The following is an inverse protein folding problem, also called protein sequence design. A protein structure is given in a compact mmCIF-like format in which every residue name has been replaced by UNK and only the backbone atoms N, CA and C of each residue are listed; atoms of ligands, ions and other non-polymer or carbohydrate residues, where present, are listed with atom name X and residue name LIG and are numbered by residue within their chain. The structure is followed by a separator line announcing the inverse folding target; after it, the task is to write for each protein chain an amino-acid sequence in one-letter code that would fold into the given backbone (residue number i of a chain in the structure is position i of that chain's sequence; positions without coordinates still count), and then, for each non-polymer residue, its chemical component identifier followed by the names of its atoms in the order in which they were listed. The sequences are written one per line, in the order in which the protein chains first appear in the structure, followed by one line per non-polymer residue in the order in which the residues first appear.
data_IF_054701907496
#
_entry.id   IF_054701907496
#
_cell.length_a   1.000
_cell.length_b   1.000
_cell.length_c   1.000
_cell.angle_alpha   90.00
_cell.angle_beta   90.00
_cell.angle_gamma   90.00
#
_symmetry.space_group_name_H-M   'P 1'
#
loop_
_entity.id
_entity.type
_entity.pdbx_description
1 polymer ?
#
# COMPACT_ATOMS: atom_id res chain seq x y z
N UNK A 1 19.40 22.42 -16.79
CA UNK A 1 18.55 21.45 -16.39
C UNK A 1 18.87 19.88 -15.94
N UNK A 2 19.33 19.22 -14.61
CA UNK A 2 19.89 18.58 -14.16
C UNK A 2 18.50 18.04 -14.03
N UNK A 3 18.33 16.64 -15.41
CA UNK A 3 17.30 16.01 -15.74
C UNK A 3 17.53 14.71 -13.93
N UNK A 4 16.42 15.29 -13.14
CA UNK A 4 16.01 14.38 -11.59
C UNK A 4 16.41 13.11 -12.33
N UNK A 5 17.15 11.85 -12.83
CA UNK A 5 17.04 10.53 -12.87
C UNK A 5 15.60 9.62 -12.46
N UNK A 6 14.84 9.17 -13.07
CA UNK A 6 13.63 8.78 -12.10
C UNK A 6 13.80 7.34 -11.04
N UNK A 7 13.67 7.86 -9.99
CA UNK A 7 14.04 6.78 -8.73
C UNK A 7 13.47 5.74 -8.50
N UNK A 8 13.17 4.22 -9.15
CA UNK A 8 13.04 3.23 -9.19
C UNK A 8 11.43 3.34 -8.93
N UNK A 9 11.22 2.39 -7.53
CA UNK A 9 9.76 1.95 -7.69
C UNK A 9 9.43 2.29 -5.49
N UNK A 10 8.63 3.27 -5.61
CA UNK A 10 8.31 3.68 -4.20
C UNK A 10 7.32 2.81 -4.10
N UNK A 11 7.02 1.86 -2.93
CA UNK A 11 5.84 1.28 -2.63
C UNK A 11 4.88 2.09 -0.49
N UNK A 12 3.95 2.39 -0.92
CA UNK A 12 3.08 2.88 0.58
C UNK A 12 2.63 1.32 1.05
N UNK A 13 3.39 1.38 2.31
CA UNK A 13 3.29 0.28 3.09
C UNK A 13 2.30 0.93 4.70
N UNK A 14 1.85 0.10 5.15
CA UNK A 14 0.43 0.35 6.48
C UNK A 14 0.99 -0.95 7.10
N UNK A 15 1.96 -1.73 6.59
CA UNK A 15 1.12 -3.24 7.52
C UNK A 15 0.03 -3.88 6.93
N UNK A 16 -0.93 -3.55 6.03
CA UNK A 16 -2.24 -4.70 5.71
C UNK A 16 -1.82 -5.16 4.93
N UNK A 17 -2.50 -6.35 4.90
CA UNK A 17 -2.27 -8.13 4.08
C UNK A 17 -1.76 -7.22 2.60
N UNK A 18 -2.72 -5.89 1.82
CA UNK A 18 -2.79 -5.71 0.81
C UNK A 18 -1.03 -4.50 0.15
N UNK A 19 -0.59 -3.80 1.88
CA UNK A 19 0.47 -3.36 1.05
C UNK A 19 2.02 -4.16 1.04
N UNK A 20 1.73 -5.31 2.02
CA UNK A 20 2.58 -6.47 2.09
C UNK A 20 2.47 -7.43 0.61
N UNK A 21 1.60 -7.02 -0.16
CA UNK A 21 1.48 -7.98 -1.55
C UNK A 21 2.06 -6.78 -2.59
N UNK A 22 1.89 -5.26 -2.02
CA UNK A 22 2.31 -4.41 -2.96
C UNK A 22 3.76 -4.17 -3.23
N UNK A 23 4.42 -4.68 -1.62
CA UNK A 23 5.84 -5.16 -1.57
C UNK A 23 6.36 -6.26 -2.57
N UNK A 24 5.57 -7.12 -3.00
CA UNK A 24 5.96 -8.32 -3.48
C UNK A 24 5.34 -8.11 -5.16
N UNK A 25 4.73 -7.56 -5.26
CA UNK A 25 4.62 -6.65 -6.57
C UNK A 25 5.67 -5.83 -7.34
N UNK A 26 5.91 -4.73 -6.31
CA UNK A 26 7.43 -4.07 -6.61
C UNK A 26 8.70 -5.01 -7.25
N UNK A 27 8.96 -5.94 -5.93
CA UNK A 27 9.82 -7.40 -6.36
C UNK A 27 9.54 -7.92 -7.60
N UNK A 28 8.40 -8.34 -8.11
CA UNK A 28 8.09 -8.45 -9.43
C UNK A 28 8.25 -7.76 -10.85
N UNK A 29 8.20 -6.55 -10.27
CA UNK A 29 8.66 -5.25 -11.51
C UNK A 29 9.85 -4.53 -11.72
N UNK A 30 10.73 -5.03 -10.59
CA UNK A 30 12.14 -4.41 -10.40
C UNK A 30 12.71 -4.34 -11.42
N UNK A 31 13.04 -5.42 -12.00
CA UNK A 31 13.73 -5.71 -13.43
C UNK A 31 12.67 -5.20 -14.90
N UNK A 32 11.44 -4.83 -14.61
CA UNK A 32 11.02 -4.30 -16.08
C UNK A 32 11.24 -2.99 -15.61
N UNK A 33 10.74 -2.38 -14.70
CA UNK A 33 10.28 -0.86 -14.47
C UNK A 33 11.89 -0.13 -14.23
N UNK A 34 13.02 -0.88 -13.28
CA UNK A 34 14.50 -0.81 -13.33
C UNK A 34 14.43 0.41 -11.62
N UNK A 35 15.55 0.55 -11.47
CA UNK A 35 15.65 1.35 -10.48
C UNK A 35 15.78 0.41 -8.93
N UNK A 36 15.64 1.07 -7.90
CA UNK A 36 15.63 0.59 -6.40
C UNK A 36 14.29 0.81 -6.12
N UNK A 37 13.91 -0.33 -4.89
CA UNK A 37 12.70 -0.49 -4.05
C UNK A 37 12.42 0.78 -3.23
N UNK A 38 12.10 1.56 -2.94
CA UNK A 38 11.71 2.36 -1.91
C UNK A 38 10.70 2.16 -1.03
N UNK A 39 10.67 1.43 -0.03
CA UNK A 39 9.43 0.75 0.94
C UNK A 39 9.18 2.47 2.29
N UNK A 40 8.05 2.91 1.79
CA UNK A 40 7.75 3.70 2.55
C UNK A 40 6.43 3.85 3.25
N UNK A 41 6.56 4.53 4.76
CA UNK A 41 5.33 4.46 5.33
C UNK A 41 5.66 6.03 6.19
N UNK A 42 4.13 6.20 6.40
CA UNK A 42 4.05 7.81 6.81
C UNK A 42 3.31 7.38 8.96
N UNK A 43 4.02 8.34 9.26
CA UNK A 43 3.29 8.21 11.04
C UNK A 43 2.70 9.96 11.17
N UNK A 44 2.04 9.87 12.03
CA UNK A 44 1.40 11.05 13.17
C UNK A 44 1.30 10.65 14.46
N UNK A 45 1.22 11.62 14.84
CA UNK A 45 1.12 12.25 15.90
C UNK A 45 -0.82 11.94 16.13
N UNK A 46 -1.04 11.39 16.49
CA UNK A 46 -2.69 11.03 17.29
C UNK A 46 -2.93 12.06 18.03
N UNK A 47 -4.06 12.76 17.58
CA UNK A 47 -4.75 13.97 18.18
C UNK A 47 -4.90 13.85 19.31
N UNK A 48 -5.99 12.72 19.96
CA UNK A 48 -6.01 12.20 21.09
C UNK A 48 -5.14 11.47 21.87
N UNK A 49 -3.93 10.97 21.62
CA UNK A 49 -3.23 10.24 22.11
C UNK A 49 -2.08 10.18 22.34
N UNK A 50 -1.59 11.95 22.56
CA UNK A 50 -0.19 12.71 23.12
C UNK A 50 -0.13 12.12 24.88
N UNK A 51 -0.92 11.74 25.77
CA UNK A 51 -0.56 10.91 27.09
C UNK A 51 0.07 9.75 26.78
N UNK A 52 -0.44 8.56 25.31
CA UNK A 52 0.22 7.64 25.18
C UNK A 52 1.59 7.64 25.18
N UNK A 53 2.02 8.30 24.86
CA UNK A 53 3.82 8.32 24.58
C UNK A 53 4.31 9.48 25.72
N UNK A 54 3.64 10.20 26.77
CA UNK A 54 4.47 10.86 27.37
C UNK A 54 5.41 10.31 28.75
N UNK A 55 5.00 8.87 28.35
CA UNK A 55 6.69 8.13 29.41
C UNK A 55 7.05 6.75 28.82
N UNK A 56 7.00 7.07 27.49
CA UNK A 56 7.69 5.95 26.54
C UNK A 56 8.98 6.19 26.19
N UNK A 57 10.18 5.95 26.09
CA UNK A 57 11.39 6.28 25.50
C UNK A 57 11.40 5.83 23.97
N UNK A 58 9.73 5.62 23.42
CA UNK A 58 9.70 5.13 22.17
C UNK A 58 8.16 5.65 21.61
N UNK A 59 8.04 5.73 20.37
CA UNK A 59 7.41 6.95 19.59
C UNK A 59 6.75 6.43 18.50
N UNK A 60 5.61 7.47 18.18
CA UNK A 60 4.99 7.11 16.54
C UNK A 60 5.94 6.53 15.67
N UNK A 61 7.08 7.00 15.23
CA UNK A 61 8.04 6.48 14.42
C UNK A 61 8.57 5.49 15.11
N UNK A 62 9.28 5.00 15.68
CA UNK A 62 9.14 3.84 16.43
C UNK A 62 8.20 2.68 15.95
N UNK A 63 6.94 2.93 16.22
CA UNK A 63 5.90 2.21 16.08
C UNK A 63 6.31 2.00 13.95
N UNK A 64 6.11 2.91 13.67
CA UNK A 64 6.02 3.05 12.25
C UNK A 64 7.26 2.32 11.81
N UNK A 65 8.70 2.05 12.08
CA UNK A 65 9.43 1.69 11.92
C UNK A 65 9.59 0.26 11.96
N UNK A 66 9.30 0.12 13.03
CA UNK A 66 8.90 -1.91 13.59
C UNK A 66 8.12 -2.13 12.46
N UNK A 67 6.42 -1.59 12.19
CA UNK A 67 5.67 -1.91 11.21
C UNK A 67 6.38 -2.09 9.63
N UNK A 68 7.06 -1.34 9.59
CA UNK A 68 7.88 -1.58 8.14
C UNK A 68 8.71 -2.63 7.69
N UNK A 69 9.11 -2.46 8.95
CA UNK A 69 10.37 -3.95 9.23
C UNK A 69 9.61 -4.85 9.11
N UNK A 70 8.41 -5.03 9.82
CA UNK A 70 7.70 -6.33 9.82
C UNK A 70 7.02 -6.64 8.40
N UNK A 71 6.34 -5.61 7.69
CA UNK A 71 5.76 -5.99 6.64
C UNK A 71 7.26 -6.42 5.25
N UNK A 72 8.22 -5.60 5.23
CA UNK A 72 9.31 -6.07 4.50
C UNK A 72 9.81 -7.91 4.92
N UNK A 73 9.67 -8.04 6.00
CA UNK A 73 9.99 -9.58 6.53
C UNK A 73 8.97 -9.96 6.22
N UNK A 74 7.56 -9.97 6.25
CA UNK A 74 6.73 -10.52 5.72
C UNK A 74 6.40 -11.22 4.54
N UNK A 75 7.09 -9.96 3.54
CA UNK A 75 6.70 -9.86 1.80
C UNK A 75 8.24 -10.91 1.41
N UNK A 76 9.27 -10.74 1.85
CA UNK A 76 10.40 -11.58 1.54
C UNK A 76 10.84 -12.56 2.19
N UNK A 77 10.73 -12.65 3.37
CA UNK A 77 10.72 -13.96 4.21
C UNK A 77 12.35 -14.06 4.23
N UNK A 78 13.09 -12.70 4.55
CA UNK A 78 14.55 -12.44 4.92
C UNK A 78 15.97 -12.43 3.93
N UNK A 79 14.91 -11.97 2.71
CA UNK A 79 15.56 -12.12 1.48
C UNK A 79 15.48 -10.82 0.33
N UNK A 80 15.02 -9.85 1.43
CA UNK A 80 14.81 -8.57 0.44
C UNK A 80 15.81 -8.54 -0.59
N UNK A 81 14.76 -7.45 -1.88
CA UNK A 81 15.65 -7.28 -3.23
C UNK A 81 16.76 -6.18 -2.90
N UNK A 82 17.86 -6.80 -4.05
CA UNK A 82 19.05 -5.78 -3.70
C UNK A 82 18.75 -4.32 -3.73
N UNK A 83 19.51 -3.60 -2.60
CA UNK A 83 19.31 -2.07 -2.62
C UNK A 83 17.66 -1.49 -2.57
N UNK A 84 17.21 -2.46 -1.53
CA UNK A 84 15.65 -1.98 -0.84
C UNK A 84 16.19 -0.85 0.18
N UNK A 85 15.76 0.15 0.30
CA UNK A 85 15.55 1.43 0.72
C UNK A 85 14.27 1.72 1.45
N UNK A 86 14.15 2.31 2.73
CA UNK A 86 13.20 2.61 3.79
C UNK A 86 12.66 3.99 3.48
N UNK A 87 11.82 4.21 3.77
CA UNK A 87 11.65 5.66 4.52
C UNK A 87 9.88 5.95 5.29
N UNK A 88 11.09 6.79 6.23
CA UNK A 88 9.97 6.93 7.21
C UNK A 88 9.78 8.17 7.43
N UNK A 89 8.58 8.97 7.54
CA UNK A 89 8.39 10.32 7.05
C UNK A 89 6.84 10.86 8.10
N UNK A 90 7.14 12.06 7.97
CA UNK A 90 5.92 12.20 9.48
C UNK A 90 5.00 13.28 8.33
N UNK A 91 3.37 12.81 8.54
CA UNK A 91 2.60 13.45 7.46
C UNK A 91 1.77 12.53 7.42
N UNK A 92 0.05 13.49 6.68
CA UNK A 92 -0.24 12.52 5.74
C UNK A 92 0.06 11.92 5.18
N UNK A 93 -0.12 9.80 5.16
CA UNK A 93 0.19 9.01 4.40
C UNK A 93 0.04 9.29 2.51
N UNK A 94 -1.16 9.66 2.48
CA UNK A 94 -1.20 10.08 0.71
C UNK A 94 -0.28 11.53 0.24
N UNK A 95 0.27 12.50 1.03
CA UNK A 95 0.84 13.35 1.16
C UNK A 95 2.61 12.89 0.93
N UNK A 96 2.62 12.06 1.93
CA UNK A 96 4.09 11.58 2.24
C UNK A 96 4.58 10.40 0.96
N UNK A 97 3.62 9.80 0.17
CA UNK A 97 3.78 8.96 -0.75
C UNK A 97 3.80 10.26 -2.62
N UNK A 98 3.12 11.11 -2.33
CA UNK A 98 3.20 11.66 -3.56
C UNK A 98 4.54 12.59 -3.44
N UNK A 99 4.59 13.02 -2.37
CA UNK A 99 5.84 14.12 -2.37
C UNK A 99 7.04 13.33 -2.76
N UNK A 100 6.97 11.86 -2.20
CA UNK A 100 8.42 11.43 -2.45
C UNK A 100 8.38 10.30 -3.57
N UNK A 101 7.37 10.00 -4.17
CA UNK A 101 7.02 9.46 -5.52
C UNK A 101 7.58 10.27 -6.88
N UNK A 102 8.09 11.85 -6.36
CA UNK A 102 8.34 12.64 -7.28
C UNK A 102 9.36 12.21 -8.24
N UNK A 103 9.65 11.74 -9.14
CA UNK A 103 10.54 11.30 -10.19
C UNK A 103 10.82 10.05 -10.12
N UNK A 104 9.68 9.00 -9.49
CA UNK A 104 10.38 7.87 -9.70
C UNK A 104 9.31 7.12 -10.94
N UNK A 105 9.18 6.32 -10.89
CA UNK A 105 8.97 5.21 -12.29
C UNK A 105 8.11 4.76 -11.84
N UNK A 106 7.53 4.33 -10.92
CA UNK A 106 6.48 3.90 -10.51
C UNK A 106 5.89 3.92 -8.78
N UNK A 107 5.19 4.42 -8.25
CA UNK A 107 4.15 4.39 -7.00
C UNK A 107 3.09 2.91 -6.69
N UNK A 108 3.73 2.38 -6.09
CA UNK A 108 2.97 1.18 -5.95
C UNK A 108 2.14 1.03 -4.81
N UNK A 109 1.03 0.95 -4.11
CA UNK A 109 -0.54 1.33 -3.01
C UNK A 109 -0.89 0.08 -2.83
N UNK A 110 -1.61 -0.40 -2.25
CA UNK A 110 -2.42 -1.30 -2.15
C UNK A 110 -4.04 -0.72 -1.90
N UNK A 111 -4.82 -1.40 -1.95
CA UNK A 111 -6.10 -0.85 -2.77
C UNK A 111 -6.79 -0.35 -1.54
N UNK A 112 -6.68 -0.88 -0.64
CA UNK A 112 -7.38 -0.79 0.93
C UNK A 112 -6.01 -0.59 1.64
N UNK A 113 -6.46 -0.06 2.71
CA UNK A 113 -5.58 -0.32 4.21
C UNK A 113 -5.98 -0.56 5.32
N UNK A 114 -5.44 -0.26 6.93
CA UNK A 114 -6.08 -0.92 7.74
C UNK A 114 -7.26 -0.47 8.35
N UNK A 115 -7.84 0.37 7.84
CA UNK A 115 -8.74 1.70 8.01
C UNK A 115 -10.04 0.59 7.34
N UNK A 116 -9.74 0.58 6.22
CA UNK A 116 -10.89 0.53 5.00
C UNK A 116 -12.12 -0.32 5.05
N UNK A 117 -13.30 0.44 4.98
CA UNK A 117 -14.60 0.41 4.82
C UNK A 117 -14.33 -0.89 3.51
N UNK A 118 -15.11 -2.16 4.11
CA UNK A 118 -15.29 -3.57 3.11
C UNK A 118 -16.30 -3.16 1.47
N UNK A 119 -16.77 -1.78 1.68
CA UNK A 119 -17.76 -1.07 0.11
C UNK A 119 -17.00 -0.62 -0.44
N UNK A 120 -15.61 0.23 -0.27
CA UNK A 120 -15.17 0.89 -1.38
C UNK A 120 -14.14 0.12 -1.89
N UNK A 121 -14.11 0.61 -2.96
CA UNK A 121 -13.29 0.02 -3.92
C UNK A 121 -11.81 0.36 -4.04
N UNK A 122 -11.53 1.56 -3.62
CA UNK A 122 -10.60 1.94 -3.27
C UNK A 122 -10.34 2.68 -1.89
N UNK A 123 -9.30 2.59 -1.21
CA UNK A 123 -9.04 3.32 0.28
C UNK A 123 -8.47 5.05 -0.10
N UNK A 124 -8.87 5.92 0.72
CA UNK A 124 -9.07 7.15 1.09
C UNK A 124 -7.39 7.33 0.28
N UNK A 125 -5.96 7.03 0.69
CA UNK A 125 -4.92 7.31 0.71
C UNK A 125 -4.45 6.36 -0.80
N UNK A 126 -5.01 5.40 -1.27
CA UNK A 126 -4.99 4.92 -3.23
C UNK A 126 -5.69 5.59 -3.64
N UNK A 127 -6.83 6.71 -3.54
CA UNK A 127 -7.86 7.07 -4.58
C UNK A 127 -6.77 8.60 -4.79
N UNK A 128 -6.55 9.18 -3.23
CA UNK A 128 -5.35 10.06 -3.70
C UNK A 128 -4.54 10.21 -4.24
N UNK A 129 -3.40 8.90 -4.31
CA UNK A 129 -2.31 8.69 -5.03
C UNK A 129 -2.70 8.42 -6.65
N UNK A 130 -3.50 7.86 -6.67
CA UNK A 130 -4.12 7.59 -7.91
C UNK A 130 -4.59 9.11 -9.04
N UNK A 131 -5.36 9.99 -7.84
CA UNK A 131 -5.34 11.41 -8.72
C UNK A 131 -4.02 12.34 -8.83
N UNK A 132 -3.44 12.04 -7.87
CA UNK A 132 -2.41 12.84 -7.87
C UNK A 132 -0.47 13.08 -7.52
N UNK A 133 -0.38 11.51 -7.94
CA UNK A 133 0.90 11.39 -7.80
C UNK A 133 1.51 11.79 -9.64
N UNK A 134 2.23 12.05 -9.52
CA UNK A 134 3.25 12.62 -10.59
C UNK A 134 3.80 11.45 -11.29
N UNK A 135 3.89 10.31 -10.87
CA UNK A 135 4.10 9.02 -11.60
C UNK A 135 3.35 8.17 -11.66
N UNK A 136 3.23 6.89 -12.84
CA UNK A 136 2.19 6.10 -12.62
C UNK A 136 1.83 5.59 -11.72
N UNK A 137 1.08 4.83 -11.14
CA UNK A 137 0.66 4.53 -9.88
C UNK A 137 0.09 3.28 -10.05
N UNK A 138 0.77 1.76 -9.34
CA UNK A 138 0.08 0.63 -9.50
C UNK A 138 -0.58 0.48 -8.05
N UNK A 139 -2.23 0.36 -8.69
CA UNK A 139 -2.85 -0.23 -7.26
C UNK A 139 -3.39 -1.89 -7.36
N UNK A 140 -2.56 -2.08 -5.90
CA UNK A 140 -2.68 -3.88 -5.81
C UNK A 140 -4.28 -3.94 -4.91
N UNK A 141 -4.75 -4.74 -5.47
CA UNK A 141 -6.19 -5.42 -5.29
C UNK A 141 -6.28 -6.89 -4.42
N UNK A 142 -6.77 -6.97 -3.34
CA UNK A 142 -6.81 -8.61 -3.13
C UNK A 142 -7.02 -9.78 -4.48
N UNK A 143 -6.55 -10.57 -4.08
CA UNK A 143 -7.37 -11.93 -5.61
C UNK A 143 -8.80 -12.04 -4.92
N UNK A 144 -8.97 -11.54 -6.39
CA UNK A 144 -10.62 -12.46 -6.47
C UNK A 144 -10.93 -13.93 -6.81
N UNK A 145 -10.50 -14.50 -5.91
CA UNK A 145 -11.28 -15.92 -5.38
C UNK A 145 -12.48 -15.91 -6.54
N UNK A 146 -12.95 -16.37 -7.72
CA UNK A 146 -13.66 -17.06 -8.48
C UNK A 146 -13.78 -18.01 -7.50
N UNK A 147 -15.19 -18.29 -7.11
CA UNK A 147 -15.80 -19.29 -6.73
C UNK A 147 -15.71 -20.62 -7.78
N UNK A 148 -15.12 -21.71 -7.21
CA UNK A 148 -14.44 -23.10 -8.07
C UNK A 148 -16.31 -23.23 -8.82
N UNK A 149 -15.95 -23.47 -10.13
CA UNK A 149 -17.71 -23.83 -11.09
C UNK A 149 -17.75 -25.06 -10.64
N UNK A 150 -18.41 -25.26 -9.84
CA UNK A 150 -18.50 -26.91 -9.18
C UNK A 150 -19.33 -26.64 -7.53
N UNK A 151 -20.49 -26.28 -7.46
CA UNK A 151 -21.70 -26.74 -6.80
C UNK A 151 -22.78 -26.04 -7.20
N UNK A 152 -23.35 -26.29 -8.58
CA UNK A 152 -24.96 -25.64 -8.75
C UNK A 152 -25.90 -27.03 -8.47
N UNK A 153 -25.80 -26.83 -7.22
CA UNK A 153 -27.22 -28.13 -6.37
C UNK A 153 -28.48 -26.61 -6.28
N UNK A 154 -29.43 -27.27 -7.06
CA UNK A 154 -30.60 -27.13 -7.09
C UNK A 154 -31.29 -25.90 -5.96
N UNK A 155 -32.02 -24.74 -6.34
CA UNK A 155 -32.91 -23.66 -5.65
C UNK A 155 -33.75 -23.27 -6.61
N UNK A 156 -34.28 -24.55 -7.20
CA UNK A 156 -35.69 -23.79 -7.53
C UNK A 156 -36.43 -22.86 -6.92
N UNK A 157 -36.63 -21.43 -7.74
CA UNK A 157 -37.61 -20.04 -7.38
C UNK A 157 -37.68 -19.31 -8.81
N UNK A 158 -38.95 -19.34 -8.07
CA UNK A 158 -40.15 -18.98 -9.74
C UNK A 158 -39.10 -17.03 -9.61
N UNK A 159 -38.68 -16.59 -10.70
CA UNK A 159 -38.95 -15.82 -11.43
C UNK A 159 -39.99 -14.55 -10.86
N UNK A 160 -39.69 -13.47 -10.44
CA UNK A 160 -40.02 -12.36 -10.15
C UNK A 160 -40.00 -11.37 -11.34
N UNK A 161 -41.36 -11.53 -12.24
CA UNK A 161 -41.10 -9.96 -12.98
C UNK A 161 -40.84 -8.74 -12.42
N UNK A 162 -39.99 -8.07 -13.56
CA UNK A 162 -39.63 -6.62 -12.89
C UNK A 162 -40.34 -5.62 -14.24
N UNK A 163 -41.33 -6.27 -14.58
CA UNK A 163 -42.39 -5.35 -15.54
C UNK A 163 -43.38 -5.42 -15.18
N UNK A 164 -44.15 -4.01 -14.57
CA UNK A 164 -45.35 -3.35 -14.71
C UNK A 164 -44.67 -1.44 -14.02
#
# INVERSE_FOLDING_TARGET
VEEQEATGIVVGVDGSPLSVEALRWAARLESGVGGPITAATAWQFPVMGLGMYRDKQWGPEDDARELLNQAIGDAYGGSPPRGLTTLIASGPAARVLIENSRGARLLVVGSRGLGGFARLMLGSVSAVCAEHAACPVLVVHAPTVKPAAGQAEDADAPARSWLA
#
